data_IF_075361773639
#
_entry.id   IF_075361773639
#
_cell.length_a   1.000
_cell.length_b   1.000
_cell.length_c   1.000
_cell.angle_alpha   90.00
_cell.angle_beta   90.00
_cell.angle_gamma   90.00
#
_symmetry.space_group_name_H-M   'P 1'
#
loop_
_entity.id
_entity.type
_entity.pdbx_description
1 polymer ?
#
# COMPACT_ATOMS: atom_id res chain seq x y z
N UNK A 1 -11.38 -1.97 -8.41
CA UNK A 1 -10.09 -2.23 -6.94
C UNK A 1 -9.21 -3.17 -7.54
N UNK A 2 -8.59 -3.72 -8.49
CA UNK A 2 -8.34 -4.98 -9.10
C UNK A 2 -6.47 -4.83 -8.53
N UNK A 3 -5.69 -3.61 -8.32
CA UNK A 3 -4.42 -3.70 -8.98
C UNK A 3 -4.36 -2.34 -8.12
N UNK A 4 -4.91 -1.64 -7.19
CA UNK A 4 -4.65 -0.35 -6.72
C UNK A 4 -3.91 0.70 -7.63
N UNK A 5 -4.31 1.00 -8.92
CA UNK A 5 -4.09 1.86 -9.72
C UNK A 5 -2.35 2.00 -9.76
N UNK A 6 -1.92 0.50 -9.72
CA UNK A 6 -0.23 0.24 -10.00
C UNK A 6 0.45 0.66 -8.79
N UNK A 7 -0.21 1.10 -8.00
CA UNK A 7 0.66 0.64 -6.34
C UNK A 7 0.45 -0.18 -5.93
N UNK A 8 1.81 -0.44 -4.76
CA UNK A 8 1.81 -1.56 -4.11
C UNK A 8 0.48 -1.22 -2.75
N UNK A 9 -0.05 -2.46 -2.73
CA UNK A 9 -1.46 -2.58 -1.56
C UNK A 9 -0.76 -1.76 -0.46
N UNK A 10 0.59 -2.00 0.38
CA UNK A 10 0.70 -2.35 1.25
C UNK A 10 1.55 -0.33 1.63
N UNK A 11 2.74 -0.46 0.94
CA UNK A 11 3.25 0.73 0.92
C UNK A 11 3.09 2.02 0.30
N UNK A 12 1.78 1.82 -1.18
CA UNK A 12 1.45 3.11 -1.61
C UNK A 12 2.53 3.77 -2.39
N UNK A 13 3.45 2.37 -2.82
CA UNK A 13 4.69 3.24 -3.77
C UNK A 13 3.57 2.38 -5.52
N UNK A 14 4.34 3.42 -5.92
CA UNK A 14 4.28 3.31 -7.55
C UNK A 14 4.96 2.09 -7.81
N UNK A 15 4.19 1.11 -8.75
CA UNK A 15 4.84 -0.14 -8.99
C UNK A 15 5.33 -0.31 -10.58
N UNK A 16 4.03 0.29 -10.91
CA UNK A 16 3.69 -0.01 -12.97
C UNK A 16 2.51 1.27 -13.13
N UNK A 17 3.03 1.51 -14.52
CA UNK A 17 1.94 2.27 -14.92
C UNK A 17 0.30 1.60 -15.09
N UNK A 18 -0.83 2.36 -14.45
CA UNK A 18 -2.19 1.76 -14.18
C UNK A 18 -2.44 0.47 -15.36
N UNK A 19 -1.47 1.49 -16.31
CA UNK A 19 -2.49 1.25 -17.98
C UNK A 19 -2.15 -0.75 -18.25
N UNK A 20 -0.56 -0.80 -16.95
CA UNK A 20 -0.69 -2.63 -17.53
C UNK A 20 -1.63 -3.00 -16.85
N UNK A 21 -1.97 -2.98 -15.36
CA UNK A 21 -2.53 -4.09 -14.73
C UNK A 21 -4.38 -3.85 -14.75
N UNK A 22 -5.01 -3.04 -15.98
CA UNK A 22 -6.23 -2.98 -16.57
C UNK A 22 -6.78 -4.44 -16.98
N UNK A 23 -8.34 -4.98 -16.45
CA UNK A 23 -9.04 -5.96 -17.01
C UNK A 23 -8.77 -6.01 -17.99
N UNK A 24 -8.41 -5.27 -19.17
CA UNK A 24 -8.21 -5.66 -20.91
C UNK A 24 -7.37 -6.79 -20.78
N UNK A 25 -5.99 -6.82 -19.90
CA UNK A 25 -5.21 -6.96 -19.78
C UNK A 25 -5.46 -8.56 -19.06
N UNK A 26 -6.41 -9.26 -18.89
CA UNK A 26 -6.54 -10.29 -18.56
C UNK A 26 -7.50 -11.08 -19.13
N UNK A 27 -7.59 -12.72 -19.16
CA UNK A 27 -8.30 -13.35 -20.11
C UNK A 27 -9.30 -14.43 -19.05
N UNK A 28 -10.16 -14.09 -18.29
CA UNK A 28 -10.83 -14.68 -17.78
C UNK A 28 -10.35 -15.10 -16.36
N UNK A 29 -9.09 -15.97 -15.97
CA UNK A 29 -8.42 -15.81 -15.07
C UNK A 29 -7.02 -15.97 -14.90
N UNK A 30 -6.46 -15.39 -16.13
CA UNK A 30 -5.18 -14.95 -16.41
C UNK A 30 -4.81 -13.83 -16.86
N UNK A 31 -3.69 -13.45 -16.53
CA UNK A 31 -3.09 -12.21 -17.07
C UNK A 31 -2.34 -12.41 -18.45
N UNK A 32 -2.67 -11.60 -19.64
CA UNK A 32 -2.48 -11.58 -20.96
C UNK A 32 -0.52 -11.82 -21.26
N UNK A 33 0.19 -12.91 -21.68
CA UNK A 33 1.32 -13.18 -21.73
C UNK A 33 1.88 -12.20 -22.85
N UNK A 34 1.22 -11.72 -23.86
CA UNK A 34 1.66 -10.98 -24.62
C UNK A 34 2.70 -9.40 -24.56
N UNK A 35 2.78 -9.27 -23.21
CA UNK A 35 3.25 -7.58 -23.01
C UNK A 35 4.76 -7.89 -23.52
N UNK A 36 5.53 -6.86 -23.98
CA UNK A 36 6.75 -7.00 -24.60
C UNK A 36 7.53 -6.77 -23.85
N UNK A 37 9.04 -7.55 -23.79
CA UNK A 37 10.09 -7.45 -22.76
C UNK A 37 10.13 -6.05 -21.99
N UNK A 38 9.86 -4.90 -22.62
CA UNK A 38 9.77 -3.38 -21.99
C UNK A 38 8.84 -2.90 -20.97
N UNK A 39 7.27 -3.88 -21.55
CA UNK A 39 6.25 -3.93 -20.67
C UNK A 39 6.37 -4.38 -19.19
N UNK A 40 7.11 -5.49 -19.43
CA UNK A 40 7.05 -6.39 -18.14
C UNK A 40 8.25 -6.05 -17.30
N UNK A 41 9.72 -5.02 -17.88
CA UNK A 41 10.42 -4.45 -17.00
C UNK A 41 9.96 -3.53 -16.15
N UNK A 42 9.06 -2.69 -16.60
CA UNK A 42 7.97 -2.29 -16.40
C UNK A 42 7.01 -1.92 -15.37
N UNK A 43 7.02 -3.45 -14.82
CA UNK A 43 6.20 -3.96 -13.77
C UNK A 43 7.14 -4.46 -12.66
N UNK A 44 7.57 -3.51 -11.39
CA UNK A 44 7.99 -3.74 -10.16
C UNK A 44 7.54 -4.39 -8.88
N UNK A 45 6.15 -5.10 -9.16
CA UNK A 45 5.12 -5.54 -8.24
C UNK A 45 4.75 -7.11 -9.29
N UNK A 46 4.65 -7.92 -7.69
CA UNK A 46 3.82 -9.78 -7.76
C UNK A 46 2.60 -9.53 -7.71
N UNK A 47 2.01 -9.69 -8.54
CA UNK A 47 0.15 -10.23 -8.20
C UNK A 47 0.22 -11.24 -7.17
N UNK A 48 -0.61 -11.09 -5.49
CA UNK A 48 -0.42 -11.39 -4.73
C UNK A 48 -1.57 -11.62 -4.30
N UNK A 49 -2.41 -12.89 -3.37
CA UNK A 49 -3.43 -13.07 -2.51
C UNK A 49 -3.30 -12.64 -1.35
N UNK A 50 -4.01 -11.89 -0.50
CA UNK A 50 -4.19 -10.84 0.85
C UNK A 50 -4.08 -12.80 1.81
N UNK A 51 -5.00 -13.39 1.48
CA UNK A 51 -4.49 -14.76 2.11
C UNK A 51 -4.09 -15.68 1.22
N UNK A 52 -2.89 -15.78 1.61
CA UNK A 52 -2.52 -16.98 0.96
C UNK A 52 -3.05 -18.56 0.79
N UNK A 53 -3.80 -18.80 1.70
CA UNK A 53 -4.06 -20.32 1.96
C UNK A 53 -5.38 -20.46 1.26
N UNK A 54 -5.84 -19.25 0.13
CA UNK A 54 -6.79 -19.30 -0.98
C UNK A 54 -6.79 -19.06 -2.03
N UNK A 55 -5.24 -19.13 -2.09
CA UNK A 55 -4.55 -19.58 -3.67
C UNK A 55 -4.77 -21.16 -3.98
N UNK A 56 -4.59 -21.50 -3.47
CA UNK A 56 -5.06 -23.51 -3.64
C UNK A 56 -6.23 -23.89 -4.33
N UNK A 57 -7.28 -22.52 -3.79
CA UNK A 57 -8.55 -23.20 -4.00
C UNK A 57 -9.39 -21.89 -4.51
N UNK A 58 -8.88 -20.97 -4.52
CA UNK A 58 -9.30 -19.53 -5.35
C UNK A 58 -8.60 -18.64 -5.98
N UNK A 59 -7.28 -19.31 -6.59
CA UNK A 59 -6.80 -18.63 -7.03
C UNK A 59 -7.21 -17.62 -8.55
N UNK A 60 -8.19 -17.68 -8.77
CA UNK A 60 -9.33 -16.52 -9.21
C UNK A 60 -10.06 -15.27 -8.86
N UNK A 61 -9.94 -15.74 -7.18
CA UNK A 61 -10.79 -14.46 -6.28
C UNK A 61 -10.15 -12.93 -6.46
N UNK A 62 -10.30 -12.32 -7.41
CA UNK A 62 -9.98 -10.84 -7.81
C UNK A 62 -10.22 -9.77 -6.70
N UNK A 63 -10.66 -9.80 -5.52
CA UNK A 63 -10.64 -9.69 -4.70
C UNK A 63 -10.00 -9.40 -3.24
N UNK A 64 -9.21 -10.78 -3.43
CA UNK A 64 -8.00 -10.90 -3.09
C UNK A 64 -6.33 -10.54 -3.40
N UNK A 65 -6.99 -10.12 -4.78
CA UNK A 65 -5.50 -10.18 -5.64
C UNK A 65 -5.10 -8.59 -5.50
N UNK A 66 -3.72 -8.44 -5.35
CA UNK A 66 -3.43 -6.82 -5.05
C UNK A 66 -1.62 -7.35 -5.46
N UNK A 67 -1.68 -5.84 -6.15
CA UNK A 67 -0.13 -5.80 -6.59
C UNK A 67 0.96 -5.48 -4.91
N UNK A 68 1.60 -6.01 -4.97
CA UNK A 68 2.37 -6.08 -3.71
C UNK A 68 4.23 -6.18 -4.21
N UNK A 69 5.21 -4.74 -3.60
CA UNK A 69 6.61 -5.18 -4.25
C UNK A 69 6.87 -6.15 -4.02
N UNK A 70 7.51 -6.37 -4.72
CA UNK A 70 8.60 -8.38 -5.18
C UNK A 70 9.52 -8.26 -3.77
N UNK A 71 10.30 -7.37 -3.73
CA UNK A 71 10.95 -7.20 -2.14
C UNK A 71 10.31 -7.84 -1.01
N UNK A 72 9.16 -7.23 -0.72
CA UNK A 72 8.54 -6.62 0.06
C UNK A 72 7.29 -8.49 -0.03
N UNK A 73 7.11 -8.36 -0.61
CA UNK A 73 6.36 -9.91 -0.63
C UNK A 73 7.65 -11.29 -0.93
N UNK A 74 8.34 -11.26 -1.00
CA UNK A 74 9.42 -12.20 -1.02
C UNK A 74 10.12 -12.37 -0.01
N UNK A 75 10.50 -11.15 0.44
CA UNK A 75 11.57 -11.17 2.04
C UNK A 75 11.36 -10.91 2.99
N UNK A 76 10.41 -9.41 3.17
CA UNK A 76 9.74 -9.35 3.74
C UNK A 76 8.55 -10.07 4.78
N UNK A 77 7.41 -10.24 4.22
CA UNK A 77 6.42 -11.34 4.28
C UNK A 77 6.83 -12.73 4.70
N UNK A 78 7.31 -12.66 3.13
CA UNK A 78 7.65 -14.63 2.94
C UNK A 78 6.76 -15.54 2.76
N UNK A 79 6.91 -16.18 4.37
CA UNK A 79 5.98 -17.27 4.65
C UNK A 79 5.49 -17.12 6.11
N UNK A 80 5.53 -15.76 6.55
CA UNK A 80 5.05 -15.10 7.94
C UNK A 80 2.74 -14.87 7.41
N UNK A 81 2.37 -15.39 8.35
CA UNK A 81 1.01 -15.51 8.45
C UNK A 81 0.36 -13.99 8.33
N UNK A 82 -0.73 -13.65 7.82
CA UNK A 82 -1.17 -12.43 7.53
C UNK A 82 -2.28 -12.21 8.21
N UNK A 83 -2.72 -11.11 9.20
CA UNK A 83 -3.87 -10.85 10.03
C UNK A 83 -4.60 -10.11 9.39
N UNK A 84 -6.28 -10.23 9.02
CA UNK A 84 -6.98 -9.03 8.43
C UNK A 84 -7.17 -7.99 8.70
N UNK A 85 -6.55 -7.63 9.77
CA UNK A 85 -6.85 -5.78 10.47
C UNK A 85 -6.05 -4.75 9.28
N UNK A 86 -5.00 -5.51 8.64
CA UNK A 86 -4.79 -4.19 7.87
C UNK A 86 -5.11 -4.45 6.11
N UNK A 87 -6.03 -5.29 6.47
CA UNK A 87 -6.60 -5.79 4.92
C UNK A 87 -7.12 -4.35 4.00
N UNK A 88 -6.10 -3.80 2.98
CA UNK A 88 -6.77 -2.53 2.69
C UNK A 88 -7.96 -2.21 2.14
N UNK A 89 -8.84 -3.49 1.66
CA UNK A 89 -10.22 -3.45 0.94
C UNK A 89 -11.31 -4.08 1.48
N UNK A 90 -10.89 -4.48 3.23
CA UNK A 90 -11.70 -4.67 3.88
C UNK A 90 -13.13 -3.40 4.34
N UNK A 91 -14.14 -3.68 4.05
CA UNK A 91 -14.88 -2.60 4.24
C UNK A 91 -15.24 -2.56 5.49
N UNK A 92 -14.84 -2.57 6.90
CA UNK A 92 -14.39 -1.85 7.50
C UNK A 92 -12.66 -1.63 7.89
N UNK A 93 -11.82 -2.12 7.25
CA UNK A 93 -10.91 -1.04 6.93
C UNK A 93 -10.90 0.37 7.05
N UNK A 94 -10.66 0.94 7.83
CA UNK A 94 -10.15 1.98 8.16
C UNK A 94 -8.83 2.53 8.94
N UNK A 95 -7.39 3.37 7.58
CA UNK A 95 -6.62 3.71 8.25
C UNK A 95 -6.12 4.41 9.43
N UNK A 96 -7.02 5.49 9.48
CA UNK A 96 -7.19 6.36 10.59
C UNK A 96 -7.24 5.74 12.08
N UNK A 97 -8.43 4.40 12.14
CA UNK A 97 -8.56 3.52 13.51
C UNK A 97 -7.17 3.16 13.86
N UNK A 98 -6.51 2.42 12.87
CA UNK A 98 -5.41 1.36 12.96
C UNK A 98 -3.92 2.43 13.05
N UNK A 99 -3.60 3.16 12.21
CA UNK A 99 -2.26 3.90 12.07
C UNK A 99 -2.46 5.61 12.24
N UNK A 100 -1.24 5.88 12.57
CA UNK A 100 -0.94 6.84 13.48
C UNK A 100 0.55 7.30 12.74
N UNK A 101 0.68 8.39 11.85
CA UNK A 101 1.88 8.62 11.59
C UNK A 101 2.71 9.88 11.48
N UNK A 102 4.04 9.24 11.83
CA UNK A 102 5.03 10.02 11.82
C UNK A 102 5.60 10.72 10.93
N UNK A 103 5.52 12.05 10.77
CA UNK A 103 6.06 12.72 9.60
C UNK A 103 7.53 12.76 9.64
N UNK A 104 8.12 13.22 11.19
CA UNK A 104 9.78 13.28 11.13
C UNK A 104 10.57 12.13 10.37
N UNK A 105 9.56 10.93 10.56
CA UNK A 105 10.16 9.16 10.30
C UNK A 105 9.64 8.76 8.84
N UNK A 106 8.73 9.55 8.75
CA UNK A 106 8.05 8.93 7.62
C UNK A 106 7.30 7.46 7.69
N UNK A 107 7.00 7.68 9.10
CA UNK A 107 6.67 6.09 9.47
C UNK A 107 5.49 5.64 9.53
N UNK A 108 4.36 4.53 9.60
CA UNK A 108 3.70 4.15 10.12
C UNK A 108 3.82 3.84 11.38
N UNK A 109 2.81 3.65 12.42
CA UNK A 109 3.17 3.27 13.64
C UNK A 109 0.86 3.11 14.13
N UNK A 110 1.60 1.89 15.18
CA UNK A 110 0.20 1.56 15.72
C UNK A 110 -0.32 2.60 16.49
N UNK A 111 -1.80 2.63 16.05
CA UNK A 111 -2.64 4.04 17.04
C UNK A 111 -2.81 3.60 18.54
N UNK A 112 -2.46 4.30 18.96
CA UNK A 112 -2.51 4.33 20.54
C UNK A 112 -3.50 4.06 21.53
N UNK A 113 -4.65 4.93 20.87
CA UNK A 113 -6.22 4.68 21.41
C UNK A 113 -6.21 2.94 21.23
N UNK A 114 -5.74 2.36 20.51
CA UNK A 114 -6.60 0.50 20.27
C UNK A 114 -6.35 0.14 21.68
N UNK A 115 -7.01 -0.97 21.98
CA UNK A 115 -6.29 -2.41 23.08
C UNK A 115 -5.27 -2.67 22.79
N UNK A 116 -4.18 -3.57 23.62
CA UNK A 116 -2.64 -3.55 24.10
C UNK A 116 -2.74 -4.94 22.62
N UNK A 117 -3.54 -5.67 22.83
CA UNK A 117 -3.68 -6.60 21.39
C UNK A 117 -3.81 -6.13 20.07
N UNK A 118 -4.56 -5.38 20.10
CA UNK A 118 -4.76 -4.35 18.84
C UNK A 118 -3.21 -3.89 18.16
N UNK A 119 -2.67 -3.20 18.81
CA UNK A 119 -1.43 -2.37 18.94
C UNK A 119 -0.41 -3.38 18.44
N UNK A 120 -0.23 -4.65 19.07
CA UNK A 120 0.30 -5.33 19.13
C UNK A 120 0.40 -6.20 17.39
N UNK A 121 -1.46 -6.88 16.96
CA UNK A 121 -1.69 -6.88 15.32
C UNK A 121 -0.86 -6.04 14.83
N UNK A 122 -1.28 -4.61 14.98
CA UNK A 122 -1.06 -3.50 13.85
C UNK A 122 0.20 -3.85 13.82
N UNK A 123 0.63 -3.62 14.47
CA UNK A 123 2.43 -3.55 14.81
C UNK A 123 3.40 -4.76 13.51
N UNK A 124 2.87 -6.31 14.44
CA UNK A 124 3.02 -6.78 13.89
C UNK A 124 2.84 -6.76 11.53
N UNK A 125 1.50 -6.39 11.77
CA UNK A 125 0.71 -6.20 10.05
C UNK A 125 1.69 -5.26 9.52
N UNK A 126 2.27 -3.79 10.29
CA UNK A 126 3.00 -2.94 9.71
C UNK A 126 4.31 -3.28 9.25
N UNK A 127 4.81 -4.25 10.02
CA UNK A 127 6.16 -5.15 10.10
C UNK A 127 6.35 -5.69 9.11
N UNK A 128 5.09 -6.80 8.61
CA UNK A 128 5.07 -8.06 7.58
C UNK A 128 4.41 -7.60 6.43
N UNK A 129 4.23 -6.70 6.46
CA UNK A 129 3.39 -6.39 5.25
C UNK A 129 4.32 -4.78 4.59
N UNK A 130 5.47 -4.92 5.33
CA UNK A 130 6.57 -3.91 4.55
C UNK A 130 5.81 -2.72 4.68
N UNK A 131 5.03 -1.86 5.20
CA UNK A 131 4.46 -0.27 5.76
C UNK A 131 5.14 0.22 5.57
N UNK A 132 6.67 0.36 6.11
CA UNK A 132 8.04 1.03 6.46
C UNK A 132 8.77 1.05 5.55
N UNK A 133 8.83 0.02 4.45
CA UNK A 133 9.95 -0.12 3.74
C UNK A 133 10.62 1.31 2.75
N UNK A 134 9.73 2.20 2.47
CA UNK A 134 9.93 3.12 1.66
C UNK A 134 9.92 4.86 2.74
N UNK A 135 9.75 4.28 4.12
CA UNK A 135 9.70 5.85 5.13
C UNK A 135 10.75 6.97 4.18
N UNK A 136 11.90 6.63 4.27
CA UNK A 136 12.78 7.85 3.95
C UNK A 136 12.10 8.70 2.32
N UNK A 137 12.59 7.76 1.57
CA UNK A 137 11.50 7.93 0.09
C UNK A 137 10.16 8.63 0.16
N UNK A 138 9.45 7.96 1.17
CA UNK A 138 7.76 8.78 1.68
C UNK A 138 7.89 10.18 2.12
N UNK A 139 9.06 10.64 3.24
CA UNK A 139 9.21 11.53 3.49
C UNK A 139 9.32 12.44 2.45
N UNK A 140 10.36 12.55 1.84
CA UNK A 140 10.90 13.18 0.95
C UNK A 140 9.86 13.77 0.39
N UNK A 141 8.93 12.71 -0.43
CA UNK A 141 8.01 13.15 -1.24
C UNK A 141 6.59 13.87 -0.37
N UNK A 142 6.52 13.85 0.96
CA UNK A 142 5.90 14.23 1.81
C UNK A 142 6.26 16.10 1.86
N UNK A 143 7.36 16.27 2.15
CA UNK A 143 8.23 17.33 2.43
C UNK A 143 8.13 18.03 1.26
N UNK A 144 7.82 18.00 -0.25
CA UNK A 144 8.43 18.28 -1.56
C UNK A 144 6.72 18.53 -1.62
N UNK A 145 5.45 18.03 -1.11
CA UNK A 145 4.22 18.16 -1.36
C UNK A 145 3.93 19.44 -0.23
N UNK A 146 4.23 19.56 0.94
CA UNK A 146 4.16 20.61 1.70
C UNK A 146 4.51 21.55 1.56
N UNK A 147 5.84 21.74 0.87
CA UNK A 147 6.10 22.74 0.27
C UNK A 147 5.72 23.53 -1.07
N UNK A 148 5.23 22.64 -1.95
CA UNK A 148 3.72 22.83 -3.30
C UNK A 148 2.47 23.44 -2.87
N UNK A 149 2.15 22.80 -1.49
CA UNK A 149 0.94 23.15 -1.05
C UNK A 149 1.27 24.32 -0.30
N UNK A 150 1.95 24.78 0.17
CA UNK A 150 2.27 25.77 0.51
C UNK A 150 2.24 27.58 -0.38
N UNK A 151 3.04 27.31 -1.62
CA UNK A 151 3.12 27.72 -2.30
C UNK A 151 1.62 27.73 -3.65
N UNK A 152 0.63 27.32 -2.79
CA UNK A 152 -0.38 27.49 -3.57
C UNK A 152 -1.02 26.31 -4.99
N UNK A 153 -0.17 25.14 -4.55
CA UNK A 153 -0.33 24.01 -6.13
C UNK A 153 -1.62 23.28 -4.96
N UNK A 154 -2.20 22.98 -6.62
CA UNK A 154 -3.44 22.02 -6.55
C UNK A 154 -3.15 20.64 -6.99
N UNK A 155 -1.38 19.95 -7.19
CA UNK A 155 -1.28 18.94 -7.35
C UNK A 155 -1.79 18.19 -5.86
N UNK A 156 -1.77 17.07 -6.47
CA UNK A 156 -2.36 15.34 -5.73
C UNK A 156 -1.04 14.89 -5.92
N UNK A 157 -0.79 14.05 -4.72
CA UNK A 157 0.12 12.95 -4.85
C UNK A 157 -0.83 11.47 -5.60
N UNK A 158 0.81 10.95 -6.50
CA UNK A 158 0.03 9.71 -7.10
C UNK A 158 0.65 8.64 -6.28
N UNK A 159 1.29 8.70 -5.41
CA UNK A 159 1.88 7.64 -4.31
C UNK A 159 2.09 7.96 -2.65
N UNK A 160 1.83 7.16 -1.79
CA UNK A 160 1.71 7.18 -0.50
C UNK A 160 0.39 8.39 -0.07
N UNK A 161 -0.69 7.97 -0.21
CA UNK A 161 -1.97 9.00 -0.64
C UNK A 161 -2.31 8.67 0.90
N UNK A 162 -2.45 7.85 1.30
CA UNK A 162 -3.01 7.76 2.97
C UNK A 162 -1.73 8.68 4.24
N UNK A 163 -0.31 8.22 3.43
CA UNK A 163 0.48 9.32 4.51
C UNK A 163 0.23 11.01 4.29
N UNK A 164 -0.43 11.28 3.20
CA UNK A 164 -0.26 12.33 3.04
C UNK A 164 -1.42 12.74 3.61
N UNK A 165 -2.70 12.16 3.63
CA UNK A 165 -4.00 12.42 3.94
C UNK A 165 -3.75 12.21 5.66
N UNK A 166 -2.99 11.58 6.25
CA UNK A 166 -2.47 12.32 7.56
C UNK A 166 -1.95 13.31 7.74
N UNK A 167 -0.69 13.52 7.07
CA UNK A 167 0.16 14.40 6.99
C UNK A 167 -0.85 15.94 7.17
N UNK A 168 -1.90 15.78 6.07
CA UNK A 168 -2.72 16.87 6.35
C UNK A 168 -3.54 17.53 7.30
N UNK A 169 -3.75 16.01 7.96
CA UNK A 169 -4.59 15.96 9.40
C UNK A 169 -4.09 16.48 10.13
N UNK A 170 -2.60 16.44 10.96
CA UNK A 170 -1.71 16.55 11.28
C UNK A 170 -1.46 18.32 11.19
N UNK A 171 -1.21 18.99 10.64
CA UNK A 171 -0.83 20.23 9.43
C UNK A 171 -2.12 21.20 10.03
N UNK A 172 -3.09 20.63 9.88
CA UNK A 172 -4.29 21.58 10.36
C UNK A 172 -4.42 21.45 11.89
N UNK A 173 -4.22 20.36 12.59
CA UNK A 173 -4.46 20.06 13.76
C UNK A 173 -3.59 21.16 15.09
N UNK A 174 -2.00 21.39 14.03
CA UNK A 174 -1.01 22.05 14.64
C UNK A 174 -1.43 23.76 14.35
N UNK A 175 -2.65 23.85 13.67
CA UNK A 175 -3.01 25.19 13.16
C UNK A 175 -4.03 25.69 14.16
N UNK A 176 -4.45 24.76 14.95
CA UNK A 176 -5.94 25.07 15.83
C UNK A 176 -4.93 25.59 17.25
#
# INVERSE_FOLDING_TARGET
MYCQKGLCAYSEKELCNPKFITLENWNKDKYKRELSREEKGSIKGDLEHFDESLKSKKAWLWENLFIVDTHINCRIKGQKSIKSILKPDSPNYDPYKYLDFDFETGRFIPNMSLSQQEIEDVLYMITTLGLNCYASERKKQLENFIELKELGSKRKPHEYITAWRMTLKLLEENKK
#
